data_IF_978224673852
#
_entry.id   IF_978224673852
#
_cell.length_a   1.000
_cell.length_b   1.000
_cell.length_c   1.000
_cell.angle_alpha   90.00
_cell.angle_beta   90.00
_cell.angle_gamma   90.00
#
_symmetry.space_group_name_H-M   'P 1'
#
loop_
_entity.id
_entity.type
_entity.pdbx_description
1 polymer ?
#
# COMPACT_ATOMS: atom_id res chain seq x y z
N UNK A 1 -33.19 -9.18 -25.95
CA UNK A 1 -32.09 -8.63 -25.42
C UNK A 1 -30.71 -8.49 -26.43
N UNK A 2 -30.60 -7.46 -27.04
CA UNK A 2 -29.55 -7.23 -27.74
C UNK A 2 -28.57 -7.24 -27.38
N UNK A 3 -27.50 -8.29 -27.88
CA UNK A 3 -26.17 -8.93 -27.63
C UNK A 3 -25.40 -7.73 -27.46
N UNK A 4 -24.49 -7.06 -26.62
CA UNK A 4 -23.34 -6.39 -26.23
C UNK A 4 -22.39 -6.64 -26.43
N UNK A 5 -21.63 -6.63 -27.33
CA UNK A 5 -20.54 -7.16 -27.57
C UNK A 5 -19.27 -6.65 -27.26
N UNK A 6 -19.42 -5.12 -26.39
CA UNK A 6 -18.48 -4.39 -25.66
C UNK A 6 -18.32 -4.87 -24.58
N UNK A 7 -19.95 -5.28 -24.22
CA UNK A 7 -19.67 -5.76 -22.61
C UNK A 7 -19.10 -7.16 -22.57
N UNK A 8 -19.44 -7.77 -23.41
CA UNK A 8 -18.72 -9.16 -23.27
C UNK A 8 -17.31 -9.21 -23.54
N UNK A 9 -16.74 -8.56 -24.37
CA UNK A 9 -15.18 -8.59 -24.59
C UNK A 9 -14.63 -8.23 -23.77
N UNK A 10 -14.88 -6.75 -22.51
CA UNK A 10 -14.77 -6.55 -21.46
C UNK A 10 -15.17 -7.95 -20.32
N UNK A 11 -15.91 -8.47 -19.97
CA UNK A 11 -16.19 -9.55 -19.17
C UNK A 11 -15.61 -11.33 -19.61
N UNK A 12 -14.61 -11.15 -20.79
CA UNK A 12 -13.92 -11.82 -21.14
C UNK A 12 -12.28 -11.51 -21.27
N UNK A 13 -12.11 -10.53 -20.29
CA UNK A 13 -10.65 -10.15 -20.42
C UNK A 13 -9.99 -10.67 -19.33
N UNK A 14 -8.69 -11.47 -19.39
CA UNK A 14 -7.79 -12.25 -18.13
C UNK A 14 -7.33 -11.15 -17.54
N UNK A 15 -6.98 -10.23 -17.99
CA UNK A 15 -5.81 -9.67 -17.15
C UNK A 15 -7.21 -8.03 -16.53
N UNK A 16 -7.94 -8.35 -16.80
CA UNK A 16 -8.84 -7.53 -15.61
C UNK A 16 -9.30 -8.34 -14.16
N UNK A 17 -8.47 -7.87 -13.11
CA UNK A 17 -8.97 -8.23 -11.66
C UNK A 17 -10.40 -7.94 -11.67
N UNK A 18 -11.24 -8.54 -10.72
CA UNK A 18 -12.33 -9.01 -9.96
C UNK A 18 -12.20 -7.70 -8.55
N UNK A 19 -13.09 -7.09 -8.71
CA UNK A 19 -13.12 -6.39 -7.23
C UNK A 19 -14.54 -6.68 -7.09
N UNK A 20 -14.23 -7.44 -5.57
CA UNK A 20 -15.63 -7.84 -4.86
C UNK A 20 -16.34 -6.67 -4.28
N UNK A 21 -16.24 -5.16 -4.15
CA UNK A 21 -16.77 -4.48 -3.44
C UNK A 21 -17.67 -3.99 -4.84
N UNK A 22 -17.56 -4.11 -5.91
CA UNK A 22 -18.65 -3.60 -7.28
C UNK A 22 -19.61 -4.98 -7.62
N UNK A 23 -20.39 -5.00 -7.33
CA UNK A 23 -21.65 -5.73 -7.42
C UNK A 23 -21.46 -6.33 -9.33
N UNK A 24 -20.80 -5.88 -9.95
CA UNK A 24 -20.51 -6.37 -11.56
C UNK A 24 -19.75 -7.64 -11.52
N UNK A 25 -18.66 -7.08 -10.64
CA UNK A 25 -17.78 -8.26 -10.31
C UNK A 25 -18.03 -9.49 -9.49
N UNK A 26 -18.65 -9.11 -8.88
CA UNK A 26 -19.38 -10.45 -7.49
C UNK A 26 -20.02 -11.75 -8.94
N UNK A 27 -20.41 -11.33 -9.49
CA UNK A 27 -21.15 -12.51 -10.31
C UNK A 27 -20.28 -13.43 -11.27
N UNK A 28 -19.30 -12.60 -11.58
CA UNK A 28 -17.94 -13.51 -12.17
C UNK A 28 -16.72 -14.10 -11.46
N UNK A 29 -17.07 -14.01 -10.34
CA UNK A 29 -16.04 -14.54 -9.12
C UNK A 29 -16.62 -16.34 -8.56
N UNK A 30 -15.20 -16.76 -8.85
CA UNK A 30 -15.40 -18.35 -8.97
C UNK A 30 -14.69 -18.66 -7.69
N UNK A 31 -14.78 -19.41 -6.34
CA UNK A 31 -14.15 -19.99 -5.78
C UNK A 31 -13.49 -20.96 -6.16
N UNK A 32 -11.93 -20.92 -6.20
CA UNK A 32 -11.17 -22.27 -6.68
C UNK A 32 -10.72 -23.04 -5.55
N UNK A 33 -10.95 -22.44 -4.28
CA UNK A 33 -10.35 -22.62 -2.66
C UNK A 33 -10.63 -24.24 -2.80
N UNK A 34 -11.51 -25.31 -3.38
CA UNK A 34 -11.64 -26.31 -3.28
C UNK A 34 -10.11 -27.29 -4.00
N UNK A 35 -10.16 -26.35 -4.94
CA UNK A 35 -8.99 -27.16 -5.88
C UNK A 35 -7.33 -26.21 -5.69
N UNK A 36 -7.03 -25.22 -4.42
CA UNK A 36 -6.18 -25.25 -3.85
C UNK A 36 -5.76 -25.72 -3.57
N UNK A 37 -6.88 -26.50 -2.52
CA UNK A 37 -6.26 -27.15 -1.18
C UNK A 37 -6.52 -26.07 0.10
N UNK A 38 -6.90 -24.69 0.25
CA UNK A 38 -6.95 -24.01 1.28
C UNK A 38 -7.80 -22.72 0.75
N UNK A 39 -8.71 -22.17 1.55
CA UNK A 39 -8.93 -21.10 1.80
C UNK A 39 -7.89 -20.06 2.67
N UNK A 40 -6.91 -19.52 1.48
CA UNK A 40 -6.16 -18.80 2.04
C UNK A 40 -6.51 -17.34 2.35
N UNK A 41 -7.35 -17.11 1.98
CA UNK A 41 -8.18 -15.60 2.10
C UNK A 41 -8.89 -15.59 4.11
N UNK A 42 -9.62 -16.56 3.78
CA UNK A 42 -10.11 -17.20 5.13
C UNK A 42 -8.92 -16.94 6.32
N UNK A 43 -7.67 -18.26 5.89
CA UNK A 43 -6.65 -18.21 7.09
C UNK A 43 -5.77 -16.16 7.52
N UNK A 44 -6.01 -15.75 6.13
CA UNK A 44 -5.11 -14.21 6.32
C UNK A 44 -6.49 -13.69 7.27
N UNK A 45 -7.39 -13.71 7.11
CA UNK A 45 -8.59 -12.73 7.91
C UNK A 45 -8.55 -13.10 9.05
N UNK A 46 -8.35 -14.69 9.65
CA UNK A 46 -8.32 -15.29 10.52
C UNK A 46 -7.35 -14.65 11.44
N UNK A 47 -5.89 -14.88 10.86
CA UNK A 47 -5.13 -14.42 11.46
C UNK A 47 -4.81 -12.93 12.21
N UNK A 48 -5.31 -12.06 11.03
CA UNK A 48 -5.25 -10.74 11.44
C UNK A 48 -6.84 -10.12 12.31
N UNK A 49 -7.66 -10.59 12.29
CA UNK A 49 -8.92 -10.47 12.94
C UNK A 49 -9.36 -11.07 13.83
N UNK A 50 -9.06 -12.43 14.50
CA UNK A 50 -9.38 -13.28 15.65
C UNK A 50 -8.34 -13.58 15.93
N UNK A 51 -6.98 -13.97 15.70
CA UNK A 51 -5.91 -14.87 16.13
C UNK A 51 -5.13 -13.51 16.53
N UNK A 52 -4.81 -12.59 15.99
CA UNK A 52 -3.99 -11.79 16.55
C UNK A 52 -4.62 -9.96 16.27
N UNK A 53 -5.66 -10.06 17.31
CA UNK A 53 -6.06 -8.67 17.21
C UNK A 53 -5.26 -7.04 17.96
N UNK A 54 -4.17 -7.44 18.76
CA UNK A 54 -3.45 -6.85 19.42
C UNK A 54 -1.71 -6.70 18.90
N UNK A 55 -1.35 -7.82 18.07
CA UNK A 55 -0.25 -7.99 17.78
C UNK A 55 -0.19 -7.98 16.18
N UNK A 56 0.59 -7.16 15.66
CA UNK A 56 1.14 -6.95 14.48
C UNK A 56 1.82 -8.22 13.70
N UNK A 57 1.03 -8.39 12.72
CA UNK A 57 1.02 -9.77 11.76
C UNK A 57 1.58 -9.39 10.53
N UNK A 58 2.80 -9.80 9.79
CA UNK A 58 3.01 -9.90 8.19
C UNK A 58 2.86 -11.22 7.63
N UNK A 59 2.09 -11.00 6.65
CA UNK A 59 1.89 -12.62 5.72
C UNK A 59 2.14 -12.18 3.76
N UNK A 60 2.88 -13.06 4.05
CA UNK A 60 3.68 -13.62 2.75
C UNK A 60 2.56 -14.06 1.64
N UNK A 61 2.05 -13.55 0.35
CA UNK A 61 1.47 -14.03 -0.80
C UNK A 61 2.08 -14.16 -1.82
N UNK A 62 2.04 -15.40 -2.39
CA UNK A 62 2.96 -15.67 -3.59
C UNK A 62 1.77 -16.54 -4.53
N UNK A 63 2.74 -16.81 -5.84
CA UNK A 63 1.75 -17.09 -6.90
C UNK A 63 2.42 -17.07 -8.52
N UNK A 64 2.44 -17.61 -9.34
CA UNK A 64 2.20 -17.37 -10.46
C UNK A 64 1.56 -16.17 -11.06
N UNK A 65 1.84 -15.51 -12.11
CA UNK A 65 1.28 -14.27 -12.86
C UNK A 65 0.06 -15.34 -13.42
N UNK A 66 -1.28 -14.45 -13.10
CA UNK A 66 -2.35 -15.00 -13.96
C UNK A 66 -2.99 -15.38 -12.85
N UNK A 67 -2.29 -15.88 -11.45
CA UNK A 67 -3.35 -16.91 -10.25
C UNK A 67 -4.38 -16.58 -9.53
N UNK A 68 -4.83 -15.22 -10.20
CA UNK A 68 -5.83 -14.84 -9.20
C UNK A 68 -5.37 -14.10 -7.99
N UNK A 69 -4.60 -13.64 -7.96
CA UNK A 69 -3.67 -13.17 -6.66
C UNK A 69 -4.39 -11.55 -6.38
N UNK A 70 -4.19 -10.63 -7.09
CA UNK A 70 -5.32 -9.73 -6.63
C UNK A 70 -6.68 -9.47 -6.77
N UNK A 71 -6.98 -10.58 -7.45
CA UNK A 71 -8.23 -10.94 -7.07
C UNK A 71 -8.81 -11.12 -5.74
N UNK A 72 -7.86 -12.08 -5.11
CA UNK A 72 -7.94 -12.56 -3.84
C UNK A 72 -7.30 -11.42 -2.88
N UNK A 73 -6.55 -10.44 -3.07
CA UNK A 73 -6.65 -9.78 -1.92
C UNK A 73 -7.54 -8.63 -2.02
N UNK A 74 -7.59 -8.09 -2.98
CA UNK A 74 -9.38 -7.37 -3.16
C UNK A 74 -10.31 -7.83 -2.75
N UNK A 75 -10.20 -8.71 -2.36
CA UNK A 75 -11.60 -10.18 -1.70
C UNK A 75 -11.22 -9.33 -0.08
N UNK A 76 -10.00 -9.75 -0.06
CA UNK A 76 -9.50 -9.88 1.70
C UNK A 76 -10.07 -8.32 2.00
N UNK A 77 -9.53 -7.35 1.11
CA UNK A 77 -9.49 -5.85 1.15
C UNK A 77 -11.10 -5.68 2.07
N UNK A 78 -12.19 -6.04 0.91
CA UNK A 78 -13.43 -5.88 1.16
C UNK A 78 -13.92 -6.89 2.91
N UNK A 79 -13.27 -7.63 2.89
CA UNK A 79 -13.87 -9.09 3.69
C UNK A 79 -13.30 -8.21 4.95
N UNK A 80 -12.20 -7.41 5.21
CA UNK A 80 -11.35 -6.94 6.32
C UNK A 80 -12.30 -5.08 6.57
N UNK A 81 -12.81 -4.68 5.88
CA UNK A 81 -13.13 -3.35 5.67
C UNK A 81 -14.68 -3.33 6.34
N UNK A 82 -15.30 -4.22 5.93
CA UNK A 82 -16.14 -5.02 6.39
C UNK A 82 -16.43 -5.45 7.84
N UNK A 83 -15.48 -5.72 8.23
CA UNK A 83 -15.03 -6.40 9.24
C UNK A 83 -14.29 -5.04 10.12
N UNK A 84 -14.84 -3.86 10.05
CA UNK A 84 -14.23 -3.09 10.74
C UNK A 84 -12.80 -2.32 10.36
N UNK A 85 -11.82 -2.62 9.67
CA UNK A 85 -10.44 -2.27 9.69
C UNK A 85 -10.50 -0.99 8.81
N UNK A 86 -9.39 -0.65 9.18
CA UNK A 86 -8.84 0.57 7.84
C UNK A 86 -7.76 -0.11 6.92
N UNK A 87 -8.36 -0.29 5.84
CA UNK A 87 -7.79 -1.09 4.69
C UNK A 87 -6.90 -0.25 3.97
N UNK A 88 -5.40 0.15 3.64
CA UNK A 88 -4.77 0.49 2.69
C UNK A 88 -4.33 -0.47 1.61
N UNK A 89 -4.86 -0.30 0.41
CA UNK A 89 -4.13 -1.07 -0.59
C UNK A 89 -4.04 -0.47 -1.90
N UNK A 90 -2.68 -0.74 -2.31
CA UNK A 90 -1.85 -0.15 -3.31
C UNK A 90 -1.07 -1.18 -4.25
N UNK A 91 -0.79 -1.04 -5.57
CA UNK A 91 -0.41 -1.54 -6.30
C UNK A 91 1.62 -1.20 -6.36
N UNK A 92 2.52 -1.76 -5.93
CA UNK A 92 3.63 -1.51 -6.00
C UNK A 92 4.47 -0.64 -7.71
N UNK A 93 3.44 -1.39 -8.85
CA UNK A 93 3.68 -0.47 -10.08
C UNK A 93 3.34 0.88 -10.38
N UNK A 94 2.64 1.24 -9.63
CA UNK A 94 2.01 2.94 -9.07
C UNK A 94 2.75 3.77 -8.53
N UNK A 95 3.23 3.30 -7.47
CA UNK A 95 4.31 3.94 -6.31
C UNK A 95 5.46 3.72 -6.75
N UNK A 96 6.52 2.74 -7.07
CA UNK A 96 7.53 1.77 -7.29
C UNK A 96 7.81 1.67 -8.85
N UNK A 97 8.98 1.50 -8.84
CA UNK A 97 9.80 1.63 -10.25
C UNK A 97 10.33 -0.21 -10.06
N UNK A 98 9.85 -0.73 -10.38
CA UNK A 98 10.19 -2.18 -9.87
C UNK A 98 11.43 -3.11 -10.73
N UNK A 99 11.65 -2.48 -11.88
CA UNK A 99 12.89 -2.83 -12.50
C UNK A 99 14.16 -2.72 -11.42
N UNK A 100 14.19 -1.68 -10.47
CA UNK A 100 15.25 -1.00 -10.01
C UNK A 100 14.63 -0.63 -8.57
N UNK A 101 14.38 -1.46 -7.87
CA UNK A 101 13.71 -1.22 -6.50
C UNK A 101 14.58 -1.79 -4.92
N UNK A 102 15.07 -0.68 -4.34
CA UNK A 102 15.26 -0.61 -2.97
C UNK A 102 14.63 -1.04 -1.56
N UNK A 103 14.76 -1.15 -0.67
CA UNK A 103 14.01 -1.55 0.69
C UNK A 103 13.84 -0.11 1.06
N UNK A 104 14.70 0.72 0.85
CA UNK A 104 14.52 2.11 0.99
C UNK A 104 13.35 2.95 0.43
N UNK A 105 13.49 2.24 -0.67
CA UNK A 105 11.78 2.88 -1.86
C UNK A 105 10.70 2.46 -1.13
N UNK A 106 10.61 0.84 -0.92
CA UNK A 106 9.21 -0.20 -0.23
C UNK A 106 8.91 0.73 0.87
N UNK A 107 9.85 0.73 1.96
CA UNK A 107 9.23 1.60 3.26
C UNK A 107 9.22 3.25 2.86
N UNK A 108 9.48 4.04 2.04
CA UNK A 108 9.25 5.39 1.84
C UNK A 108 7.41 5.49 1.07
N UNK A 109 7.21 3.94 0.42
CA UNK A 109 6.13 3.90 -0.47
C UNK A 109 5.16 3.58 0.38
N UNK A 110 5.05 2.79 1.43
CA UNK A 110 4.23 2.02 3.00
C UNK A 110 3.76 3.90 3.47
N UNK A 111 4.99 4.81 3.96
CA UNK A 111 4.81 5.88 4.32
C UNK A 111 4.41 6.52 3.57
N UNK A 112 4.02 6.61 2.60
CA UNK A 112 3.03 7.39 1.56
C UNK A 112 2.08 6.94 1.40
N UNK A 113 1.48 6.12 1.11
CA UNK A 113 0.31 5.28 0.67
C UNK A 113 -0.63 5.04 2.49
N UNK A 114 -0.08 4.70 3.46
CA UNK A 114 -0.54 5.34 4.39
C UNK A 114 -0.74 6.38 5.19
N UNK A 115 -0.32 7.34 4.66
CA UNK A 115 -0.19 9.03 4.96
C UNK A 115 -1.43 9.68 4.40
N UNK A 116 -1.44 9.02 3.03
CA UNK A 116 -2.30 9.62 1.83
C UNK A 116 -3.73 9.07 2.05
N UNK A 117 -3.72 8.18 2.61
CA UNK A 117 -4.68 7.25 3.12
C UNK A 117 -5.32 8.01 4.54
N UNK A 118 -4.68 7.78 5.14
CA UNK A 118 -5.14 8.41 6.56
C UNK A 118 -5.83 10.29 6.92
N UNK A 119 -4.95 10.96 5.62
CA UNK A 119 -5.32 12.32 5.21
C UNK A 119 -6.49 12.47 5.06
N UNK A 120 -6.87 11.28 3.84
CA UNK A 120 -8.05 11.24 3.19
C UNK A 120 -9.00 10.73 3.99
N UNK A 121 -8.72 9.71 5.11
CA UNK A 121 -9.81 10.22 6.27
C UNK A 121 -9.58 11.20 7.52
N UNK A 122 -8.88 12.68 7.54
CA UNK A 122 -8.66 13.30 8.04
C UNK A 122 -7.87 13.33 9.40
N UNK A 123 -7.09 12.28 9.17
CA UNK A 123 -6.18 12.13 10.50
C UNK A 123 -4.91 12.97 10.34
N UNK A 124 -4.69 13.59 10.46
CA UNK A 124 -3.67 14.58 10.75
C UNK A 124 -2.41 13.96 11.57
N UNK A 125 -1.31 13.51 10.79
CA UNK A 125 -0.01 13.21 11.67
C UNK A 125 1.34 14.32 11.77
N UNK A 126 2.00 14.33 12.50
CA UNK A 126 3.05 15.35 12.92
C UNK A 126 4.51 14.63 12.78
N UNK A 127 4.94 13.55 11.62
CA UNK A 127 5.86 12.92 11.67
C UNK A 127 7.26 14.03 11.90
N UNK A 128 7.77 14.37 13.00
CA UNK A 128 9.59 14.79 13.04
C UNK A 128 10.34 14.16 12.25
N UNK A 129 10.57 12.87 12.49
CA UNK A 129 12.17 12.67 11.52
C UNK A 129 11.64 13.00 10.42
N UNK A 130 10.75 12.78 9.75
CA UNK A 130 10.22 12.59 8.16
C UNK A 130 10.52 14.23 7.52
N UNK A 131 9.98 15.25 8.15
CA UNK A 131 10.44 16.44 7.94
C UNK A 131 12.06 16.55 8.26
N UNK A 132 12.50 16.40 8.95
CA UNK A 132 14.37 16.89 8.92
C UNK A 132 14.45 15.52 7.96
N UNK A 133 14.16 14.51 7.53
CA UNK A 133 14.72 13.61 6.47
C UNK A 133 14.48 13.96 5.06
N UNK A 134 12.92 14.93 4.70
CA UNK A 134 13.05 15.85 3.76
C UNK A 134 13.54 16.61 3.03
N UNK A 135 13.94 17.68 4.03
CA UNK A 135 14.58 18.89 4.24
C UNK A 135 16.07 18.35 3.70
N UNK A 136 16.77 17.56 4.71
CA UNK A 136 17.85 17.18 4.11
C UNK A 136 18.10 16.56 2.38
N UNK A 137 17.18 15.98 2.23
CA UNK A 137 17.06 15.30 0.66
C UNK A 137 16.73 16.24 -0.04
N UNK A 138 15.85 17.63 0.46
CA UNK A 138 15.84 18.41 -0.48
C UNK A 138 17.05 19.43 -1.00
N UNK A 139 17.85 19.24 0.07
CA UNK A 139 19.24 19.76 0.13
C UNK A 139 20.35 19.31 -0.75
N UNK A 140 20.35 18.10 -0.57
CA UNK A 140 21.14 16.93 -1.50
C UNK A 140 20.81 17.10 -2.52
N UNK A 141 19.33 17.43 -3.21
CA UNK A 141 18.73 16.91 -4.42
C UNK A 141 19.08 18.76 -5.47
N UNK A 142 19.60 19.20 -4.37
CA UNK A 142 19.63 20.75 -4.86
C UNK A 142 18.47 21.44 -5.43
N UNK A 143 17.49 21.20 -5.21
CA UNK A 143 15.96 21.40 -5.49
C UNK A 143 15.47 21.98 -4.23
N UNK A 144 14.34 23.32 -4.73
CA UNK A 144 13.56 23.95 -3.97
C UNK A 144 12.56 22.77 -4.08
N UNK A 145 12.93 21.79 -2.96
CA UNK A 145 11.07 21.75 -2.86
C UNK A 145 10.86 22.36 -1.63
N UNK A 146 9.73 22.88 -2.35
CA UNK A 146 8.47 23.98 -1.29
C UNK A 146 8.54 22.95 -0.04
N UNK A 147 8.48 22.24 0.44
CA UNK A 147 8.32 21.18 1.66
C UNK A 147 7.99 22.87 2.78
N UNK A 148 8.01 23.18 2.90
CA UNK A 148 7.11 24.00 3.94
C UNK A 148 6.82 22.67 5.72
N UNK A 149 7.17 23.74 6.46
CA UNK A 149 7.35 22.89 7.49
C UNK A 149 5.82 22.27 8.12
N UNK A 150 4.73 22.37 7.23
CA UNK A 150 3.61 22.32 7.44
C UNK A 150 3.33 20.69 5.84
N UNK A 151 4.08 20.60 5.73
CA UNK A 151 3.67 19.56 4.44
C UNK A 151 3.33 18.65 5.06
N UNK A 152 2.11 17.63 4.73
CA UNK A 152 1.32 16.28 4.97
C UNK A 152 2.85 15.13 4.49
N UNK A 153 3.02 14.35 5.00
CA UNK A 153 3.80 13.09 4.52
C UNK A 153 4.30 12.39 3.09
N UNK A 154 2.25 12.37 2.97
CA UNK A 154 2.27 12.08 1.26
C UNK A 154 3.09 13.21 0.20
N UNK A 155 2.75 14.08 1.11
CA UNK A 155 3.24 15.06 0.01
C UNK A 155 4.78 15.62 -0.32
N UNK A 156 5.27 15.36 0.63
CA UNK A 156 7.07 14.94 0.60
C UNK A 156 7.43 13.79 -0.26
N UNK A 157 6.98 12.97 0.26
CA UNK A 157 7.14 11.46 -0.35
C UNK A 157 6.94 11.73 -1.57
N UNK A 158 5.91 12.26 -2.06
CA UNK A 158 5.20 12.25 -3.23
C UNK A 158 6.05 13.53 -4.19
N UNK A 159 6.48 14.40 -3.76
CA UNK A 159 7.71 15.20 -4.50
C UNK A 159 8.89 14.89 -4.77
N UNK A 160 9.51 13.98 -3.98
CA UNK A 160 10.46 13.33 -4.07
C UNK A 160 10.45 12.15 -5.22
N UNK A 161 9.69 11.42 -5.20
CA UNK A 161 9.19 10.24 -6.47
C UNK A 161 9.35 10.92 -7.11
N UNK A 162 8.83 12.25 -7.43
CA UNK A 162 8.14 12.41 -8.87
C UNK A 162 9.42 13.27 -9.55
N UNK A 163 10.77 13.67 -8.92
CA UNK A 163 11.59 13.88 -9.35
C UNK A 163 12.84 12.46 -9.73
N UNK A 164 12.61 11.74 -8.52
CA UNK A 164 13.60 10.71 -8.55
C UNK A 164 13.22 9.68 -10.06
N UNK A 165 11.89 9.70 -10.12
CA UNK A 165 11.66 8.76 -11.04
C UNK A 165 12.08 9.19 -13.04
N UNK A 166 12.07 10.87 -13.23
CA UNK A 166 12.56 10.97 -14.29
C UNK A 166 14.55 10.62 -14.31
N UNK A 167 15.26 10.43 -13.04
CA UNK A 167 16.34 10.99 -13.47
C UNK A 167 17.22 9.42 -12.72
N UNK A 168 17.68 8.75 -13.51
CA UNK A 168 18.10 7.66 -12.63
C UNK A 168 19.87 8.20 -11.95
N UNK A 169 20.13 9.64 -12.32
CA UNK A 169 21.44 10.16 -11.12
C UNK A 169 20.64 10.32 -9.67
N UNK A 170 19.91 11.35 -9.85
CA UNK A 170 19.19 11.78 -8.72
C UNK A 170 18.64 10.79 -8.05
N UNK A 171 18.01 9.63 -8.57
CA UNK A 171 17.32 8.39 -8.05
C UNK A 171 19.09 7.63 -7.35
N UNK A 172 19.88 7.49 -7.99
CA UNK A 172 21.14 6.83 -7.38
C UNK A 172 21.61 7.71 -5.78
N UNK A 173 21.78 8.64 -6.51
CA UNK A 173 22.14 9.83 -4.82
C UNK A 173 21.34 10.11 -3.90
N UNK A 174 19.88 9.39 -3.84
CA UNK A 174 18.55 9.42 -3.36
C UNK A 174 19.41 8.03 -2.30
N UNK A 175 19.51 6.68 -2.95
CA UNK A 175 20.02 5.89 -2.73
C UNK A 175 20.70 5.64 -1.45
N UNK A 176 22.03 6.27 -1.94
CA UNK A 176 23.44 6.12 -1.06
C UNK A 176 23.32 6.99 -0.18
N UNK A 177 22.28 8.07 -0.02
CA UNK A 177 22.00 8.63 1.06
C UNK A 177 21.06 8.07 2.14
N UNK A 178 20.31 7.20 1.50
CA UNK A 178 19.07 6.76 2.56
C UNK A 178 19.14 5.25 2.82
N UNK A 179 20.37 4.23 2.73
CA UNK A 179 20.82 3.03 2.82
C UNK A 179 21.32 3.05 4.19
N UNK A 180 22.55 3.98 4.47
CA UNK A 180 22.83 3.43 5.78
C UNK A 180 21.67 4.30 6.75
N UNK A 181 20.92 4.85 6.52
CA UNK A 181 19.26 5.32 7.35
C UNK A 181 18.39 4.28 7.55
N UNK A 182 18.33 3.23 6.93
CA UNK A 182 17.42 2.12 6.79
C UNK A 182 16.58 1.99 8.26
N UNK A 183 17.33 1.75 8.67
CA UNK A 183 16.60 1.43 10.52
C UNK A 183 16.02 2.44 10.90
N UNK A 184 16.84 3.87 10.96
CA UNK A 184 15.62 4.80 11.59
C UNK A 184 14.66 5.32 10.78
N UNK A 185 14.73 5.07 9.46
CA UNK A 185 13.84 5.38 8.56
C UNK A 185 12.52 4.07 9.44
N UNK A 186 12.80 3.10 9.43
CA UNK A 186 12.16 1.93 9.44
C UNK A 186 11.67 2.01 11.18
N UNK A 187 12.34 2.58 11.76
CA UNK A 187 11.91 3.16 13.62
C UNK A 187 10.76 4.34 13.10
N UNK A 188 11.10 5.19 12.17
CA UNK A 188 10.38 6.72 12.56
C UNK A 188 8.54 6.15 11.73
N UNK A 189 8.68 5.48 11.10
CA UNK A 189 7.91 4.61 10.04
C UNK A 189 6.27 3.97 11.52
N UNK A 190 7.31 2.85 12.32
CA UNK A 190 6.59 2.61 13.68
C UNK A 190 6.07 3.06 14.31
N UNK A 191 6.62 4.55 14.72
CA UNK A 191 6.98 5.20 16.21
C UNK A 191 6.20 6.86 15.39
N UNK A 192 6.21 7.03 14.70
CA UNK A 192 5.37 8.26 13.86
C UNK A 192 4.21 8.00 13.02
N UNK A 193 4.11 6.88 12.48
CA UNK A 193 3.05 6.95 11.42
C UNK A 193 2.45 5.49 11.92
N UNK A 194 2.68 4.45 11.95
CA UNK A 194 2.18 3.14 12.15
C UNK A 194 1.22 2.78 13.18
N UNK A 195 2.06 3.60 14.35
CA UNK A 195 1.29 3.34 16.15
C UNK A 195 0.60 4.42 16.09
N UNK A 196 0.86 5.79 15.87
CA UNK A 196 -0.34 6.35 16.42
C UNK A 196 -1.72 7.01 15.77
N UNK A 197 -1.36 6.47 14.42
CA UNK A 197 -2.38 5.88 13.04
C UNK A 197 -3.50 4.87 13.64
N UNK A 198 -2.92 4.11 14.06
CA UNK A 198 -3.60 2.76 14.62
C UNK A 198 -3.97 3.36 16.34
N UNK A 199 -3.90 3.85 16.83
CA UNK A 199 -4.54 4.15 17.93
C UNK A 199 -5.91 5.43 17.56
N UNK A 200 -5.16 6.47 16.73
CA UNK A 200 -6.54 7.45 16.18
C UNK A 200 -7.58 6.74 15.14
N UNK A 201 -7.15 5.20 14.55
CA UNK A 201 -8.36 5.07 14.06
C UNK A 201 -9.47 4.02 14.88
N UNK A 202 -8.46 3.22 15.81
CA UNK A 202 -9.19 2.92 16.94
C UNK A 202 -10.42 4.16 17.83
N UNK A 203 -9.63 5.25 17.84
CA UNK A 203 -10.44 5.93 18.42
C UNK A 203 -11.87 6.56 17.52
N UNK A 204 -11.59 6.38 16.34
CA UNK A 204 -12.94 6.52 15.45
C UNK A 204 -13.63 5.37 15.06
N UNK A 205 -13.76 4.15 16.23
CA UNK A 205 -14.33 3.02 15.99
C UNK A 205 -13.65 1.92 14.98
N UNK A 206 -12.49 2.23 14.72
CA UNK A 206 -11.75 1.08 13.30
C UNK A 206 -11.44 0.29 14.59
N UNK A 207 -11.40 -0.83 13.70
CA UNK A 207 -10.70 -2.52 14.58
C UNK A 207 -9.09 -1.86 14.41
N UNK A 208 -8.67 -1.92 13.46
CA UNK A 208 -6.92 -1.41 13.26
C UNK A 208 -6.93 -1.14 11.64
N UNK A 209 -5.33 -0.75 11.64
CA UNK A 209 -4.76 -0.62 10.11
C UNK A 209 -3.93 -1.84 9.80
N UNK A 210 -4.51 -2.43 8.24
CA UNK A 210 -3.82 -3.35 7.20
C UNK A 210 -3.42 -2.67 6.12
N UNK A 211 -2.38 -3.00 5.71
CA UNK A 211 -2.20 -2.84 3.98
C UNK A 211 -1.55 -3.77 3.84
N UNK A 212 -2.22 -3.66 2.53
CA UNK A 212 -1.97 -4.81 1.30
C UNK A 212 -1.03 -4.20 -0.03
N UNK A 213 -0.20 -4.82 0.05
CA UNK A 213 0.58 -4.65 -0.98
C UNK A 213 0.88 -5.09 -1.85
N UNK A 214 0.34 -5.01 -3.30
CA UNK A 214 0.06 -6.36 -5.00
C UNK A 214 1.05 -5.76 -5.58
N UNK A 215 1.41 -7.00 -6.38
CA UNK A 215 2.33 -6.92 -8.02
C UNK A 215 3.68 -6.29 -6.84
N UNK A 216 4.47 -7.01 -6.23
CA UNK A 216 6.06 -6.97 -5.43
C UNK A 216 6.89 -7.71 -6.56
N UNK A 217 6.37 -8.75 -7.17
CA UNK A 217 6.82 -9.49 -7.60
C UNK A 217 6.81 -9.13 -9.67
N UNK A 218 6.53 -8.15 -9.57
CA UNK A 218 6.09 -7.65 -10.56
C UNK A 218 7.53 -7.35 -11.63
#
# INVERSE_FOLDING_TARGET
MTFDLTRFYQACNPNKTLDQSKAEDRQYYIDFSEVRGAEIIREFKRTIALLSPEIPTCQLFTGHIGCGKSTELLRLKAELEDSGFHVVYFESSQSLDLADIDITDILLAIAREVSQSLEAAEIKLKPGYFQNLFTEIAELLQTPLDIGFEAELSVGIGKITAKTKDSPKLRSQLRQYLEPRTNGILESINQELLIPATEKLKKRGKTGLVVIIDNLDR
#
